data_IF_112983225986
#
_entry.id   IF_112983225986
#
_cell.length_a   1.000
_cell.length_b   1.000
_cell.length_c   1.000
_cell.angle_alpha   90.00
_cell.angle_beta   90.00
_cell.angle_gamma   90.00
#
_symmetry.space_group_name_H-M   'P 1'
#
loop_
_entity.id
_entity.type
_entity.pdbx_description
1 polymer ?
#
# COMPACT_ATOMS: atom_id res chain seq x y z
N UNK A 1 -54.67 40.04 -22.37
CA UNK A 1 -55.51 38.83 -21.86
C UNK A 1 -55.22 38.14 -22.15
N UNK A 2 -54.61 37.10 -21.22
CA UNK A 2 -54.89 35.72 -19.87
C UNK A 2 -54.67 34.37 -20.97
N UNK A 3 -53.85 33.46 -20.77
CA UNK A 3 -53.12 33.18 -19.68
C UNK A 3 -52.34 31.63 -19.95
N UNK A 4 -50.82 31.99 -19.09
CA UNK A 4 -49.89 30.79 -19.05
C UNK A 4 -50.63 29.34 -18.43
N UNK A 5 -50.18 28.66 -19.13
CA UNK A 5 -50.35 27.19 -17.94
C UNK A 5 -48.77 26.32 -18.38
N UNK A 6 -47.74 26.18 -17.57
CA UNK A 6 -46.44 25.54 -17.70
C UNK A 6 -47.09 24.40 -16.42
N UNK A 7 -46.84 23.33 -17.02
CA UNK A 7 -46.39 22.19 -15.63
C UNK A 7 -45.20 21.90 -15.64
N UNK A 8 -44.95 22.40 -14.52
CA UNK A 8 -43.80 21.93 -13.47
C UNK A 8 -44.09 20.86 -12.58
N UNK A 9 -43.31 19.62 -12.94
CA UNK A 9 -43.72 18.28 -12.05
C UNK A 9 -42.51 18.39 -10.67
N UNK A 10 -42.96 19.17 -9.61
CA UNK A 10 -41.40 18.60 -8.59
C UNK A 10 -42.23 17.58 -7.88
N UNK A 11 -40.89 17.23 -7.50
CA UNK A 11 -41.14 15.31 -7.09
C UNK A 11 -40.80 15.90 -5.95
N UNK A 12 -41.79 16.00 -4.71
CA UNK A 12 -41.50 16.00 -3.40
C UNK A 12 -40.84 14.97 -2.27
N UNK A 13 -39.66 15.04 -1.99
CA UNK A 13 -38.97 14.21 -1.28
C UNK A 13 -39.27 14.41 0.73
N UNK A 14 -40.11 13.59 1.12
CA UNK A 14 -40.49 13.95 2.59
C UNK A 14 -39.15 12.81 3.54
N UNK A 15 -38.54 14.05 3.40
CA UNK A 15 -36.98 13.79 4.99
C UNK A 15 -37.95 13.51 6.31
N UNK A 16 -38.62 12.59 6.96
CA UNK A 16 -38.44 12.63 7.96
C UNK A 16 -37.28 12.42 8.81
N UNK A 17 -37.07 13.22 9.96
CA UNK A 17 -35.80 13.56 10.52
C UNK A 17 -36.65 13.54 11.80
N UNK A 18 -36.25 12.36 12.93
CA UNK A 18 -36.51 12.63 14.04
C UNK A 18 -35.36 13.53 14.98
N UNK A 19 -36.59 14.62 15.76
CA UNK A 19 -36.11 16.12 16.46
C UNK A 19 -36.00 15.12 17.85
N UNK A 20 -35.08 14.55 18.87
CA UNK A 20 -34.61 14.29 19.80
C UNK A 20 -34.68 15.47 20.62
N UNK A 21 -35.30 16.11 20.78
CA UNK A 21 -35.48 17.63 22.22
C UNK A 21 -35.34 17.57 23.65
N UNK A 22 -34.40 17.19 24.30
CA UNK A 22 -34.17 16.98 25.62
C UNK A 22 -34.12 18.34 26.26
N UNK A 23 -35.75 17.45 26.99
CA UNK A 23 -35.92 18.83 27.85
C UNK A 23 -35.78 18.59 29.45
N UNK A 24 -35.30 19.56 29.58
CA UNK A 24 -34.84 19.59 31.55
C UNK A 24 -35.74 20.03 32.43
N UNK A 25 -35.72 20.12 33.56
CA UNK A 25 -36.44 20.96 34.61
C UNK A 25 -37.97 20.81 34.87
N UNK A 26 -38.41 20.85 35.95
CA UNK A 26 -37.97 20.01 37.38
C UNK A 26 -39.09 19.54 38.04
N UNK A 27 -39.31 19.10 39.10
CA UNK A 27 -40.59 19.25 40.54
C UNK A 27 -39.63 18.19 41.84
N UNK A 28 -39.70 18.54 42.40
CA UNK A 28 -39.89 17.40 43.96
C UNK A 28 -41.04 17.18 44.26
N UNK A 29 -40.84 16.13 45.19
CA UNK A 29 -40.53 15.88 46.40
C UNK A 29 -41.03 14.15 47.25
N UNK A 30 -39.95 13.90 47.81
CA UNK A 30 -40.08 13.05 49.12
C UNK A 30 -40.15 11.48 49.04
N UNK A 31 -39.69 10.94 49.91
CA UNK A 31 -39.62 10.13 50.84
C UNK A 31 -39.18 8.25 50.29
N UNK A 32 -38.59 7.77 51.24
CA UNK A 32 -38.09 6.77 52.03
C UNK A 32 -37.16 5.09 51.49
N UNK A 33 -36.09 4.95 52.40
CA UNK A 33 -35.25 3.77 52.60
C UNK A 33 -35.04 2.94 51.38
N UNK A 34 -33.41 2.77 52.19
CA UNK A 34 -32.45 1.89 51.44
C UNK A 34 -32.48 0.92 51.45
N UNK A 35 -32.16 0.06 50.00
CA UNK A 35 -31.39 -1.31 49.96
C UNK A 35 -30.23 -1.26 49.16
N UNK A 36 -29.55 -1.96 50.17
CA UNK A 36 -28.24 -2.06 49.23
C UNK A 36 -28.07 -3.34 48.50
N UNK A 37 -27.80 -3.32 47.51
CA UNK A 37 -27.52 -4.98 46.77
C UNK A 37 -27.72 -4.69 45.04
N UNK A 38 -27.24 -3.54 44.54
CA UNK A 38 -26.88 -3.83 42.91
C UNK A 38 -25.19 -4.21 42.66
N UNK A 39 -24.95 -5.64 42.47
CA UNK A 39 -24.09 -6.36 42.22
C UNK A 39 -23.59 -5.69 40.82
N UNK A 40 -23.13 -4.50 41.28
CA UNK A 40 -21.95 -4.04 39.88
C UNK A 40 -21.01 -4.94 39.74
N UNK A 41 -21.57 -5.89 38.75
CA UNK A 41 -20.79 -6.45 37.37
C UNK A 41 -19.84 -5.57 37.07
N UNK A 42 -19.02 -4.78 37.66
CA UNK A 42 -17.70 -4.19 37.54
C UNK A 42 -16.85 -4.87 36.16
N UNK A 43 -18.02 -5.29 34.81
CA UNK A 43 -17.45 -5.92 34.02
C UNK A 43 -16.22 -4.83 33.63
N UNK A 44 -14.90 -4.79 33.96
CA UNK A 44 -14.23 -3.49 33.01
C UNK A 44 -13.85 -3.87 32.19
N UNK A 45 -14.68 -3.14 31.10
CA UNK A 45 -14.37 -3.39 29.66
C UNK A 45 -13.45 -3.10 29.53
N UNK A 46 -12.75 -4.02 29.10
CA UNK A 46 -11.38 -3.66 29.38
C UNK A 46 -11.23 -3.40 27.62
N UNK A 47 -11.29 -2.39 27.30
CA UNK A 47 -10.92 -2.37 25.61
C UNK A 47 -10.11 -2.17 25.60
N UNK A 48 -9.31 -3.67 24.69
CA UNK A 48 -7.77 -3.72 24.10
C UNK A 48 -7.77 -2.94 22.83
N UNK A 49 -7.15 -1.75 23.59
CA UNK A 49 -6.88 -0.78 22.41
C UNK A 49 -5.35 -1.76 21.65
N UNK A 50 -5.78 -2.37 20.59
CA UNK A 50 -4.74 -3.00 19.59
C UNK A 50 -3.71 -1.54 19.05
N UNK A 51 -2.63 -1.30 19.65
CA UNK A 51 -1.42 -0.15 19.38
C UNK A 51 -0.96 -0.66 18.33
N UNK A 52 -0.92 0.13 17.47
CA UNK A 52 -0.59 0.50 16.12
C UNK A 52 1.42 -0.96 16.23
N UNK A 53 1.88 -0.02 17.92
CA UNK A 53 3.01 -0.47 17.83
C UNK A 53 2.98 -1.87 18.25
N UNK A 54 2.21 -2.94 18.55
CA UNK A 54 1.93 -4.24 18.90
C UNK A 54 1.47 -4.86 17.83
N UNK A 55 0.78 -4.94 16.87
CA UNK A 55 0.39 -4.99 15.56
C UNK A 55 2.32 -4.57 14.79
N UNK A 56 2.50 -3.98 14.76
CA UNK A 56 4.30 -3.76 14.21
C UNK A 56 4.95 -4.74 14.71
N UNK A 57 5.10 -4.90 16.43
CA UNK A 57 5.67 -6.34 16.62
C UNK A 57 4.93 -7.35 16.62
N UNK A 58 4.10 -7.45 16.14
CA UNK A 58 4.04 -9.28 15.38
C UNK A 58 3.62 -9.37 14.10
N UNK A 59 3.79 -8.33 13.59
CA UNK A 59 4.59 -8.44 11.68
C UNK A 59 5.76 -8.48 11.99
N UNK A 60 6.91 -7.82 12.47
CA UNK A 60 8.14 -8.56 12.74
C UNK A 60 8.29 -9.49 13.33
N UNK A 61 7.37 -9.89 14.29
CA UNK A 61 7.60 -11.36 14.83
C UNK A 61 7.56 -12.30 13.90
N UNK A 62 6.11 -12.13 12.80
CA UNK A 62 5.97 -13.03 12.01
C UNK A 62 6.64 -13.07 11.08
N UNK A 63 7.04 -12.29 10.24
CA UNK A 63 8.08 -12.05 9.73
C UNK A 63 9.52 -12.94 9.63
N UNK A 64 9.79 -12.62 10.88
CA UNK A 64 11.43 -13.50 11.41
C UNK A 64 11.26 -14.93 11.28
N UNK A 65 9.69 -15.49 11.95
CA UNK A 65 9.62 -16.84 11.99
C UNK A 65 9.78 -17.00 10.67
N UNK A 66 8.95 -16.55 9.34
CA UNK A 66 8.46 -17.22 7.89
C UNK A 66 10.00 -16.98 7.29
N UNK A 67 10.67 -15.96 7.84
CA UNK A 67 12.19 -16.36 7.00
C UNK A 67 12.98 -16.95 7.43
N UNK A 68 13.09 -17.72 8.61
CA UNK A 68 13.65 -18.32 9.59
C UNK A 68 12.91 -20.14 8.84
N UNK A 69 12.08 -20.23 9.08
CA UNK A 69 10.88 -21.46 8.33
C UNK A 69 11.03 -21.56 7.22
N UNK A 70 11.34 -20.54 6.17
CA UNK A 70 11.78 -20.82 4.59
C UNK A 70 13.34 -21.34 4.39
N UNK A 71 14.07 -20.63 4.86
CA UNK A 71 15.68 -21.30 5.03
C UNK A 71 15.45 -22.39 6.12
N UNK A 72 15.53 -22.81 6.71
CA UNK A 72 15.28 -24.17 7.73
C UNK A 72 14.33 -25.51 6.84
N UNK A 73 13.40 -25.50 5.99
CA UNK A 73 12.35 -26.26 5.83
C UNK A 73 12.87 -26.55 4.48
N UNK A 74 13.69 -25.26 3.33
CA UNK A 74 13.94 -25.95 2.08
C UNK A 74 15.61 -25.95 1.94
N UNK A 75 15.70 -26.09 3.17
CA UNK A 75 17.23 -25.87 3.38
C UNK A 75 18.64 -25.49 2.24
N UNK A 76 17.71 -24.42 1.79
CA UNK A 76 18.67 -23.59 0.77
C UNK A 76 19.46 -22.46 1.20
N UNK A 77 21.13 -22.20 0.31
CA UNK A 77 21.60 -21.23 0.58
C UNK A 77 20.60 -20.13 0.54
N UNK A 78 21.05 -18.75 1.42
CA UNK A 78 20.49 -17.73 1.62
C UNK A 78 19.79 -16.41 0.59
N UNK A 79 20.97 -16.69 -0.49
CA UNK A 79 20.85 -16.03 -1.85
C UNK A 79 19.16 -16.73 -2.57
N UNK A 80 18.76 -18.07 -2.32
CA UNK A 80 17.90 -18.51 -2.99
C UNK A 80 16.63 -18.13 -1.72
N UNK A 81 16.96 -18.38 -0.60
CA UNK A 81 15.75 -18.45 0.63
C UNK A 81 15.13 -16.93 0.83
N UNK A 82 15.92 -15.93 -0.05
CA UNK A 82 15.34 -14.95 0.38
C UNK A 82 14.10 -14.40 -0.95
N UNK A 83 14.84 -14.36 -2.11
CA UNK A 83 13.62 -14.92 -3.21
C UNK A 83 13.20 -15.32 -2.99
N UNK A 84 12.97 -16.66 -2.24
CA UNK A 84 11.46 -17.72 -2.24
C UNK A 84 11.22 -17.08 -1.05
N UNK A 85 11.12 -16.45 -0.20
CA UNK A 85 10.06 -15.47 0.81
C UNK A 85 9.39 -14.42 -0.19
N UNK A 86 10.12 -13.72 -0.81
CA UNK A 86 9.40 -12.59 -1.75
C UNK A 86 8.46 -13.24 -2.18
N UNK A 87 8.39 -14.56 -3.10
CA UNK A 87 7.65 -15.36 -3.97
C UNK A 87 6.44 -15.64 -3.03
N UNK A 88 6.67 -16.44 -2.03
CA UNK A 88 5.34 -16.55 -1.03
C UNK A 88 4.38 -15.54 -0.54
N UNK A 89 5.32 -14.32 0.03
CA UNK A 89 5.13 -13.03 0.15
C UNK A 89 3.53 -12.61 -0.75
N UNK A 90 3.91 -13.21 -2.00
CA UNK A 90 3.61 -12.26 -3.39
C UNK A 90 2.75 -13.03 -3.54
N UNK A 91 2.49 -14.35 -3.69
CA UNK A 91 1.62 -15.19 -3.64
C UNK A 91 0.61 -15.45 -2.75
N UNK A 92 0.66 -15.35 -1.84
CA UNK A 92 -0.47 -15.67 -0.65
C UNK A 92 -1.34 -13.86 -0.74
N UNK A 93 -0.33 -12.19 -0.67
CA UNK A 93 -1.31 -11.22 -0.31
C UNK A 93 -1.15 -10.70 -1.52
N UNK A 94 -0.17 -10.64 -2.78
CA UNK A 94 -0.54 -9.46 -3.53
C UNK A 94 -2.07 -10.33 -4.75
N UNK A 95 -1.43 -11.56 -5.17
CA UNK A 95 -2.22 -12.19 -5.99
C UNK A 95 -3.57 -12.03 -5.62
N UNK A 96 -3.83 -12.16 -4.66
CA UNK A 96 -5.57 -12.68 -4.18
C UNK A 96 -6.05 -10.43 -4.93
N UNK A 97 -4.96 -9.74 -3.86
CA UNK A 97 -5.49 -8.34 -4.15
C UNK A 97 -4.98 -7.58 -5.34
N UNK A 98 -4.37 -8.32 -5.99
CA UNK A 98 -4.20 -7.80 -7.40
C UNK A 98 -5.29 -8.47 -8.21
N UNK A 99 -5.72 -9.41 -8.35
CA UNK A 99 -7.42 -10.12 -8.86
C UNK A 99 -8.30 -9.28 -7.81
N UNK A 100 -8.69 -8.90 -6.85
CA UNK A 100 -9.49 -8.33 -6.48
C UNK A 100 -9.41 -6.80 -7.21
N UNK A 101 -8.55 -6.19 -7.19
CA UNK A 101 -8.05 -4.55 -7.71
C UNK A 101 -8.40 -4.91 -9.55
N UNK A 102 -8.25 -5.56 -10.06
CA UNK A 102 -8.47 -6.23 -11.59
C UNK A 102 -9.78 -5.89 -11.79
N UNK A 103 -10.42 -6.96 -10.79
CA UNK A 103 -12.07 -6.92 -10.75
C UNK A 103 -13.18 -5.82 -10.75
N UNK A 104 -12.40 -5.08 -9.89
CA UNK A 104 -12.71 -3.50 -9.75
C UNK A 104 -12.81 -2.89 -10.95
N UNK A 105 -11.57 -3.10 -11.20
CA UNK A 105 -11.63 -2.11 -12.83
C UNK A 105 -12.27 -2.57 -14.10
N UNK A 106 -12.58 -3.74 -13.91
CA UNK A 106 -13.33 -4.30 -15.04
C UNK A 106 -14.75 -3.93 -15.05
N UNK A 107 -14.95 -3.84 -13.66
CA UNK A 107 -16.38 -3.31 -13.44
C UNK A 107 -16.65 -1.89 -13.89
N UNK A 108 -15.38 -1.06 -13.64
CA UNK A 108 -15.68 0.28 -13.85
C UNK A 108 -15.61 0.38 -15.63
N UNK A 109 -14.66 -0.21 -16.07
CA UNK A 109 -14.70 -0.44 -17.22
C UNK A 109 -15.80 -0.29 -18.10
N UNK A 110 -16.62 -0.84 -17.58
CA UNK A 110 -18.32 -1.69 -17.98
C UNK A 110 -19.25 -0.29 -17.88
N UNK A 111 -19.03 0.15 -17.56
CA UNK A 111 -19.68 1.77 -16.76
C UNK A 111 -18.99 3.00 -17.27
N UNK A 112 -17.96 2.98 -17.96
CA UNK A 112 -17.24 4.00 -18.82
C UNK A 112 -18.08 4.32 -20.26
N UNK A 113 -18.69 3.70 -20.93
CA UNK A 113 -19.86 4.29 -21.73
C UNK A 113 -20.52 5.29 -21.11
N UNK A 114 -21.50 4.85 -20.49
CA UNK A 114 -22.31 5.77 -19.59
C UNK A 114 -21.70 7.03 -18.96
N UNK A 115 -20.46 7.17 -18.71
CA UNK A 115 -20.00 8.29 -18.16
C UNK A 115 -19.75 9.65 -19.61
N UNK A 116 -19.31 8.71 -20.40
CA UNK A 116 -19.24 9.35 -21.61
C UNK A 116 -20.42 9.91 -22.34
N UNK A 117 -21.55 8.85 -22.48
CA UNK A 117 -22.73 10.01 -22.62
C UNK A 117 -22.86 11.16 -22.54
N UNK A 118 -23.00 11.01 -20.69
CA UNK A 118 -23.21 12.33 -19.88
C UNK A 118 -22.37 13.17 -19.96
N UNK A 119 -21.18 12.69 -20.22
CA UNK A 119 -20.05 13.92 -20.39
C UNK A 119 -20.47 14.87 -21.91
N UNK A 120 -21.10 13.72 -23.20
CA UNK A 120 -21.44 14.59 -24.25
C UNK A 120 -22.80 14.87 -24.04
N UNK A 121 -24.06 14.83 -23.16
CA UNK A 121 -24.96 15.62 -22.88
C UNK A 121 -25.20 16.72 -21.92
N UNK A 122 -24.26 16.69 -21.00
CA UNK A 122 -24.16 17.83 -20.24
C UNK A 122 -23.31 18.72 -21.19
N UNK A 123 -22.11 18.29 -21.28
CA UNK A 123 -21.11 19.30 -22.77
C UNK A 123 -22.50 20.62 -23.53
N UNK A 124 -23.19 19.67 -23.84
CA UNK A 124 -24.15 20.36 -25.28
C UNK A 124 -25.58 21.03 -23.90
N UNK A 125 -25.52 20.85 -23.30
CA UNK A 125 -26.68 21.47 -22.31
C UNK A 125 -26.35 22.75 -21.76
N UNK A 126 -24.80 22.94 -21.68
CA UNK A 126 -23.79 24.08 -21.08
C UNK A 126 -23.98 24.80 -22.10
N UNK A 127 -23.09 24.09 -23.21
CA UNK A 127 -22.88 25.04 -24.57
C UNK A 127 -23.84 25.43 -24.88
N UNK A 128 -25.54 25.13 -25.21
CA UNK A 128 -26.32 26.25 -25.52
C UNK A 128 -26.84 27.23 -24.35
N UNK A 129 -26.26 26.92 -23.15
CA UNK A 129 -26.11 28.24 -22.18
C UNK A 129 -25.44 29.13 -22.04
N UNK A 130 -24.62 29.14 -22.95
CA UNK A 130 -23.41 30.07 -23.19
C UNK A 130 -22.74 30.17 -22.26
N UNK A 131 -22.58 29.20 -20.80
CA UNK A 131 -22.14 29.43 -19.80
C UNK A 131 -20.57 29.19 -19.89
N UNK A 132 -19.73 30.04 -19.39
CA UNK A 132 -18.09 30.61 -19.44
C UNK A 132 -17.85 29.12 -18.78
N UNK A 133 -16.69 28.80 -19.51
CA UNK A 133 -15.76 27.50 -18.79
C UNK A 133 -16.68 26.06 -18.91
N UNK A 134 -16.96 25.88 -19.91
CA UNK A 134 -17.49 24.79 -20.44
C UNK A 134 -16.88 23.35 -20.08
N UNK A 135 -15.99 23.22 -20.40
CA UNK A 135 -15.31 21.86 -19.93
C UNK A 135 -14.72 21.92 -18.57
N UNK A 136 -14.80 23.07 -18.12
CA UNK A 136 -14.41 22.77 -16.45
C UNK A 136 -15.91 22.15 -15.46
N UNK A 137 -17.11 23.04 -15.73
CA UNK A 137 -18.23 22.55 -15.33
C UNK A 137 -18.63 21.35 -15.49
N UNK A 138 -18.47 21.10 -17.01
CA UNK A 138 -18.52 19.76 -16.77
C UNK A 138 -17.99 18.43 -17.02
N UNK A 139 -16.82 18.72 -16.18
CA UNK A 139 -16.00 17.45 -15.61
C UNK A 139 -16.89 17.63 -14.04
N UNK A 140 -16.49 18.62 -13.63
CA UNK A 140 -16.63 19.17 -12.23
C UNK A 140 -17.85 18.10 -11.99
N UNK A 141 -19.38 18.58 -12.90
CA UNK A 141 -20.45 17.93 -13.00
C UNK A 141 -20.59 16.36 -13.29
N UNK A 142 -19.67 16.05 -14.04
CA UNK A 142 -20.24 14.65 -14.85
C UNK A 142 -19.46 13.94 -13.64
N UNK A 143 -18.01 14.22 -12.63
CA UNK A 143 -17.67 13.95 -11.73
C UNK A 143 -18.56 13.21 -10.66
N UNK A 144 -19.22 14.42 -9.91
CA UNK A 144 -20.00 14.69 -8.81
C UNK A 144 -21.31 13.24 -9.22
N UNK A 145 -21.68 13.47 -10.30
CA UNK A 145 -22.26 12.19 -10.59
C UNK A 145 -21.53 10.74 -10.69
N UNK A 146 -20.91 10.74 -11.24
CA UNK A 146 -20.32 9.40 -11.50
C UNK A 146 -20.28 8.83 -10.41
N UNK A 147 -19.63 9.91 -9.14
CA UNK A 147 -19.29 8.95 -8.04
C UNK A 147 -20.73 8.22 -7.17
N UNK A 148 -21.75 8.93 -7.26
CA UNK A 148 -23.16 8.57 -7.22
C UNK A 148 -23.62 7.15 -7.73
N UNK A 149 -23.36 7.46 -9.28
CA UNK A 149 -23.19 6.40 -10.05
C UNK A 149 -22.63 4.82 -10.07
N UNK A 150 -20.94 5.21 -9.34
CA UNK A 150 -20.24 3.94 -8.92
C UNK A 150 -20.71 3.31 -7.80
N UNK A 151 -21.30 4.44 -6.25
CA UNK A 151 -22.25 3.84 -4.93
C UNK A 151 -23.27 3.11 -5.81
N UNK A 152 -23.98 3.31 -6.81
CA UNK A 152 -24.68 2.55 -6.55
C UNK A 152 -25.21 1.04 -7.12
N UNK A 153 -23.78 1.20 -8.33
CA UNK A 153 -23.37 0.02 -9.45
C UNK A 153 -22.68 0.01 -7.55
N UNK A 154 -22.40 -0.45 -6.53
CA UNK A 154 -21.47 -0.70 -5.31
C UNK A 154 -20.48 -1.27 -5.98
N UNK A 155 -19.95 0.37 -6.94
CA UNK A 155 -17.94 -0.37 -7.28
C UNK A 155 -17.51 1.24 -6.20
N UNK A 156 -16.91 0.79 -5.29
CA UNK A 156 -16.35 1.31 -4.53
C UNK A 156 -15.02 2.14 -5.12
N UNK A 157 -15.04 3.24 -5.20
CA UNK A 157 -13.60 4.02 -6.32
C UNK A 157 -12.75 4.22 -5.15
N UNK A 158 -12.95 3.94 -3.95
CA UNK A 158 -11.72 4.64 -3.19
C UNK A 158 -10.76 3.28 -2.70
N UNK A 159 -11.65 2.03 -2.42
CA UNK A 159 -11.05 0.63 -2.25
C UNK A 159 -9.77 0.63 -2.97
N UNK A 160 -10.73 1.03 -4.56
CA UNK A 160 -9.27 0.42 -5.59
C UNK A 160 -8.27 0.73 -5.65
N UNK A 161 -7.69 1.66 -5.51
CA UNK A 161 -6.42 2.81 -4.73
C UNK A 161 -5.57 1.93 -4.16
N UNK A 162 -6.38 1.60 -3.14
CA UNK A 162 -5.52 0.56 -2.22
C UNK A 162 -4.96 -0.92 -1.84
N UNK A 163 -5.00 -1.21 -3.31
CA UNK A 163 -5.09 -2.46 -3.42
C UNK A 163 -3.07 -2.52 -4.02
N UNK A 164 -2.62 -1.94 -4.03
CA UNK A 164 -1.26 -1.82 -4.16
C UNK A 164 -0.60 -1.24 -2.61
N UNK A 165 -0.93 -0.48 -1.96
CA UNK A 165 -0.37 -0.19 -0.72
C UNK A 165 -0.38 -0.72 0.15
N UNK A 166 -1.34 -1.66 0.54
CA UNK A 166 -1.87 -2.55 1.45
C UNK A 166 -0.62 -3.77 1.70
N UNK A 167 0.20 -4.04 0.54
CA UNK A 167 1.69 -4.73 1.21
C UNK A 167 2.64 -4.36 1.43
N UNK A 168 2.60 -2.75 1.72
CA UNK A 168 4.01 -2.06 1.94
C UNK A 168 4.40 -2.50 3.43
N UNK A 169 3.46 -2.42 4.30
CA UNK A 169 3.58 -2.65 5.58
C UNK A 169 5.06 -4.27 5.82
N UNK A 170 4.51 -5.43 5.33
CA UNK A 170 4.55 -6.30 4.86
C UNK A 170 5.75 -6.26 4.03
N UNK A 171 6.32 -5.39 3.34
CA UNK A 171 7.46 -5.16 2.40
C UNK A 171 8.29 -5.16 3.13
N UNK A 172 8.28 -4.40 4.29
CA UNK A 172 8.97 -3.04 4.85
C UNK A 172 9.68 -3.97 6.20
N UNK A 173 8.38 -4.68 7.00
CA UNK A 173 8.75 -5.29 7.94
C UNK A 173 9.75 -6.85 7.64
N UNK A 174 9.27 -7.31 6.72
CA UNK A 174 10.81 -8.22 5.84
C UNK A 174 11.84 -7.46 5.86
N UNK A 175 11.79 -6.20 5.39
CA UNK A 175 13.39 -5.79 4.96
C UNK A 175 14.10 -5.16 6.39
N UNK A 176 13.00 -4.93 7.08
CA UNK A 176 13.72 -4.65 8.78
C UNK A 176 14.29 -5.69 9.11
N UNK A 177 13.81 -6.92 9.16
CA UNK A 177 14.40 -8.06 9.60
C UNK A 177 15.54 -8.69 9.29
N UNK A 178 15.79 -8.82 7.64
CA UNK A 178 16.99 -9.04 7.15
C UNK A 178 17.58 -7.67 7.41
N UNK A 179 17.83 -6.69 6.91
CA UNK A 179 18.23 -5.31 7.75
C UNK A 179 18.86 -5.74 9.02
N UNK A 180 18.26 -6.04 9.91
CA UNK A 180 18.57 -6.24 11.31
C UNK A 180 19.54 -7.82 11.24
N UNK A 181 19.06 -8.65 10.35
CA UNK A 181 20.15 -10.20 10.54
C UNK A 181 21.61 -9.28 9.88
N UNK A 182 21.32 -8.29 9.03
CA UNK A 182 22.83 -7.77 8.24
C UNK A 182 23.45 -7.06 9.54
N UNK A 183 22.93 -7.02 11.03
CA UNK A 183 23.39 -5.85 11.94
C UNK A 183 23.29 -4.64 11.67
N UNK A 184 22.52 -4.12 10.86
CA UNK A 184 21.65 -2.99 10.68
C UNK A 184 21.01 -2.11 11.60
N UNK A 185 21.33 -1.10 12.51
CA UNK A 185 20.44 -0.57 13.35
C UNK A 185 19.32 -0.78 13.53
N UNK A 186 17.98 -0.83 14.62
CA UNK A 186 16.73 -0.62 13.98
C UNK A 186 16.19 0.81 13.22
N UNK A 187 15.48 0.32 11.80
CA UNK A 187 15.32 1.35 11.25
C UNK A 187 14.19 2.11 11.17
N UNK A 188 13.48 2.98 10.21
CA UNK A 188 12.62 3.78 9.96
C UNK A 188 11.30 3.47 9.60
N UNK A 189 10.84 1.91 10.10
CA UNK A 189 9.95 1.36 10.41
C UNK A 189 9.39 1.44 11.69
N UNK A 190 10.54 0.87 12.55
CA UNK A 190 9.85 1.51 13.87
C UNK A 190 9.91 2.58 14.12
N UNK A 191 10.91 3.76 13.84
CA UNK A 191 10.63 4.94 14.13
C UNK A 191 9.49 5.53 13.79
N UNK A 192 8.89 4.83 12.30
CA UNK A 192 7.59 6.11 12.37
C UNK A 192 6.68 5.03 13.14
N UNK A 193 6.67 3.76 13.37
CA UNK A 193 5.25 3.04 13.80
C UNK A 193 5.32 4.07 15.20
N UNK A 194 6.40 3.20 16.11
CA UNK A 194 6.73 3.68 17.59
C UNK A 194 6.75 5.23 17.76
N UNK A 195 6.51 5.80 17.09
CA UNK A 195 6.80 6.94 16.67
C UNK A 195 7.35 8.16 16.77
N UNK A 196 7.76 9.06 16.26
CA UNK A 196 8.59 10.37 16.09
C UNK A 196 8.32 11.03 17.74
N UNK A 197 8.50 10.41 18.63
CA UNK A 197 8.64 10.94 19.72
C UNK A 197 9.79 10.91 20.64
N UNK A 198 10.60 12.04 20.75
CA UNK A 198 11.52 12.86 21.36
C UNK A 198 12.77 11.74 21.10
N UNK A 199 13.76 11.56 20.65
CA UNK A 199 14.91 10.99 20.89
C UNK A 199 15.93 12.33 21.03
N UNK A 200 15.87 12.70 22.09
CA UNK A 200 17.44 13.64 22.62
C UNK A 200 18.04 11.88 23.40
N UNK A 201 19.63 12.73 23.10
CA UNK A 201 20.71 11.95 23.59
C UNK A 201 20.49 10.40 23.29
N UNK A 202 21.51 10.09 22.22
CA UNK A 202 23.06 10.00 22.37
C UNK A 202 23.27 10.28 21.00
N UNK A 203 23.99 11.39 20.49
CA UNK A 203 25.04 11.76 19.61
C UNK A 203 26.42 11.01 20.27
N UNK A 204 26.83 10.02 19.52
CA UNK A 204 28.36 10.11 19.35
C UNK A 204 28.47 8.70 18.82
N UNK A 205 28.62 9.18 16.80
CA UNK A 205 29.32 9.18 15.64
C UNK A 205 28.70 8.25 14.93
N UNK A 206 28.65 8.29 13.71
CA UNK A 206 29.55 9.22 12.78
C UNK A 206 28.62 9.48 11.44
N UNK A 207 28.46 10.07 10.87
CA UNK A 207 28.32 10.55 9.71
C UNK A 207 29.75 11.04 8.77
N UNK A 208 29.91 10.30 8.31
CA UNK A 208 31.23 11.22 6.86
C UNK A 208 31.83 10.14 6.32
N UNK A 209 32.12 9.54 5.00
CA UNK A 209 32.56 10.14 3.86
C UNK A 209 34.23 10.24 4.33
N UNK A 210 35.19 9.55 3.79
CA UNK A 210 36.23 10.27 3.31
C UNK A 210 37.92 9.90 4.15
N UNK A 211 38.42 8.76 3.25
CA UNK A 211 40.04 9.36 3.36
C UNK A 211 41.34 8.02 4.41
N UNK A 212 41.69 7.42 4.00
CA UNK A 212 43.32 7.29 4.21
C UNK A 212 44.09 6.10 5.25
N UNK A 213 43.90 5.06 4.46
CA UNK A 213 45.71 4.33 4.31
C UNK A 213 45.68 3.00 6.22
N UNK A 214 46.08 2.61 5.50
CA UNK A 214 46.39 0.80 6.41
C UNK A 214 48.25 0.90 6.94
N UNK A 215 48.69 -0.40 7.68
CA UNK A 215 48.28 -1.79 8.16
C UNK A 215 49.32 -2.20 9.32
N UNK A 216 48.91 -3.14 9.68
CA UNK A 216 49.28 -4.24 10.32
C UNK A 216 49.44 -4.02 11.97
N UNK A 217 49.42 -5.50 12.80
CA UNK A 217 49.87 -6.50 13.03
C UNK A 217 49.23 -7.33 14.44
N UNK A 218 48.88 -8.84 14.57
CA UNK A 218 49.52 -9.83 14.57
C UNK A 218 48.87 -9.73 16.39
N UNK A 219 49.23 -11.07 17.16
CA UNK A 219 48.97 -11.47 18.27
C UNK A 219 47.58 -12.37 19.11
N UNK A 220 46.93 -13.69 18.81
CA UNK A 220 47.50 -14.72 19.31
C UNK A 220 47.44 -14.92 20.97
N UNK A 221 47.10 -16.07 21.27
CA UNK A 221 47.26 -16.72 22.35
C UNK A 221 45.61 -16.96 22.95
N UNK A 222 45.01 -18.32 23.39
CA UNK A 222 45.04 -19.67 23.37
C UNK A 222 44.60 -19.59 24.99
N UNK A 223 43.42 -19.98 25.97
CA UNK A 223 43.66 -21.13 26.98
C UNK A 223 41.93 -21.45 27.07
N UNK A 224 42.07 -22.69 27.52
CA UNK A 224 40.90 -23.93 27.86
C UNK A 224 40.29 -23.80 29.04
N UNK A 225 39.19 -24.36 29.48
CA UNK A 225 38.95 -24.88 30.95
C UNK A 225 37.48 -25.53 30.60
N UNK A 226 37.62 -26.92 30.89
CA UNK A 226 36.15 -27.50 31.01
C UNK A 226 35.74 -28.14 32.21
N UNK A 227 34.67 -28.52 32.15
CA UNK A 227 33.77 -29.20 33.55
C UNK A 227 32.53 -28.30 33.79
N UNK A 228 31.13 -29.01 34.23
CA UNK A 228 31.01 -30.37 34.65
C UNK A 228 29.34 -30.35 34.91
N UNK A 229 28.60 -31.71 34.14
CA UNK A 229 27.69 -31.86 34.61
C UNK A 229 25.89 -31.33 34.61
N UNK A 230 25.30 -32.03 34.22
CA UNK A 230 23.58 -31.57 34.03
C UNK A 230 22.69 -31.88 35.16
N UNK A 231 21.24 -32.61 34.77
CA UNK A 231 20.22 -31.57 34.79
C UNK A 231 18.96 -31.35 35.35
N UNK A 232 18.62 -30.16 35.23
CA UNK A 232 17.26 -29.78 35.81
C UNK A 232 16.11 -29.71 34.70
N UNK A 233 14.90 -30.40 34.54
CA UNK A 233 14.32 -29.97 33.85
C UNK A 233 13.37 -29.89 34.62
N UNK A 234 12.85 -28.35 34.47
CA UNK A 234 11.32 -27.84 34.74
C UNK A 234 10.82 -26.93 34.05
N UNK A 235 9.59 -28.01 33.69
CA UNK A 235 8.62 -27.41 32.49
C UNK A 235 8.05 -26.58 33.13
N UNK A 236 7.83 -25.52 33.99
CA UNK A 236 7.55 -24.23 34.41
C UNK A 236 8.10 -23.19 33.85
N UNK A 237 8.99 -23.03 33.76
CA UNK A 237 9.31 -21.72 32.77
C UNK A 237 8.87 -21.74 31.47
N UNK A 238 8.49 -22.07 30.89
CA UNK A 238 7.77 -21.63 29.72
C UNK A 238 6.46 -21.34 29.76
N UNK A 239 5.90 -20.63 30.93
CA UNK A 239 4.96 -19.92 31.05
C UNK A 239 4.76 -18.91 31.46
N UNK A 240 6.11 -18.39 32.05
CA UNK A 240 5.72 -17.46 32.65
C UNK A 240 7.05 -15.87 32.38
N UNK A 241 7.27 -16.24 31.24
CA UNK A 241 8.27 -15.15 30.37
C UNK A 241 7.69 -14.32 29.61
N UNK A 242 6.23 -14.18 29.89
CA UNK A 242 5.64 -12.92 29.06
C UNK A 242 4.57 -12.08 29.80
N UNK A 243 5.56 -11.20 30.56
CA UNK A 243 5.14 -9.64 30.76
C UNK A 243 6.46 -8.96 30.92
N UNK A 244 7.80 -8.60 29.78
CA UNK A 244 8.24 -7.27 29.35
C UNK A 244 8.17 -7.07 28.27
N UNK A 245 8.00 -6.01 27.29
CA UNK A 245 8.90 -6.18 26.52
C UNK A 245 10.30 -6.39 26.11
N UNK A 246 11.07 -7.35 25.85
CA UNK A 246 12.14 -7.53 25.60
C UNK A 246 12.21 -7.43 23.88
N UNK A 247 12.20 -5.95 23.54
CA UNK A 247 12.02 -5.83 22.32
C UNK A 247 13.86 -5.92 22.08
N UNK A 248 13.26 -7.30 21.37
CA UNK A 248 14.01 -8.09 20.40
C UNK A 248 15.96 -8.12 20.86
N UNK A 249 16.40 -8.86 21.74
CA UNK A 249 17.79 -9.14 21.46
C UNK A 249 18.14 -9.37 19.64
N UNK A 250 19.35 -8.24 19.90
CA UNK A 250 19.69 -8.30 18.59
C UNK A 250 19.63 -9.93 17.95
N UNK A 251 19.04 -10.32 17.27
CA UNK A 251 18.31 -11.40 16.23
C UNK A 251 20.04 -11.66 15.92
N UNK A 252 20.09 -13.40 16.43
CA UNK A 252 21.80 -13.87 16.71
C UNK A 252 22.13 -13.94 15.11
N UNK A 253 22.71 -13.14 14.45
CA UNK A 253 23.59 -12.79 13.77
C UNK A 253 24.12 -14.26 13.12
N UNK A 254 23.09 -14.75 12.56
CA UNK A 254 23.38 -16.21 11.94
C UNK A 254 24.63 -16.19 10.76
N UNK A 255 26.19 -16.52 11.10
CA UNK A 255 26.91 -16.89 10.49
C UNK A 255 27.10 -17.60 9.22
N UNK A 256 25.98 -18.16 8.83
CA UNK A 256 25.66 -18.47 7.40
C UNK A 256 25.49 -17.45 6.60
N UNK A 257 24.77 -16.77 6.77
CA UNK A 257 24.58 -15.02 6.15
C UNK A 257 25.80 -14.51 4.96
N UNK A 258 26.97 -14.35 5.85
CA UNK A 258 27.98 -14.19 5.74
C UNK A 258 28.78 -14.84 4.26
N UNK A 259 28.22 -16.00 4.42
CA UNK A 259 29.07 -17.02 3.11
C UNK A 259 27.72 -17.68 2.51
N UNK A 260 26.35 -17.15 2.88
CA UNK A 260 25.22 -17.65 2.04
C UNK A 260 25.17 -16.89 0.70
N UNK A 261 26.40 -16.64 0.11
CA UNK A 261 26.16 -15.42 -1.28
C UNK A 261 26.34 -16.57 -2.37
N UNK A 262 26.21 -16.10 -3.62
CA UNK A 262 26.75 -16.50 -4.94
C UNK A 262 27.00 -15.33 -6.24
N UNK A 263 27.93 -16.25 -6.77
CA UNK A 263 28.16 -15.52 -8.08
C UNK A 263 29.48 -14.21 -7.88
N UNK A 264 29.30 -12.94 -8.01
CA UNK A 264 30.02 -11.76 -7.49
C UNK A 264 29.66 -11.22 -6.30
N UNK A 265 29.09 -11.71 -5.64
CA UNK A 265 28.53 -11.40 -4.04
C UNK A 265 28.61 -12.65 -3.29
N UNK A 266 29.52 -12.98 -2.32
CA UNK A 266 29.98 -13.94 -2.14
C UNK A 266 29.49 -13.84 -0.61
N UNK A 267 29.54 -12.55 0.11
CA UNK A 267 29.09 -12.17 1.50
C UNK A 267 28.06 -10.92 1.38
N UNK A 268 26.83 -11.66 2.09
CA UNK A 268 25.26 -11.42 1.69
C UNK A 268 25.31 -9.90 2.65
N UNK A 269 26.24 -9.55 4.04
CA UNK A 269 26.35 -8.42 4.61
C UNK A 269 27.03 -6.83 3.84
N UNK A 270 28.10 -7.41 3.14
CA UNK A 270 28.61 -6.68 2.52
C UNK A 270 27.80 -5.92 1.17
N UNK A 271 28.25 -4.97 0.86
CA UNK A 271 27.50 -4.09 -0.37
C UNK A 271 28.15 -4.75 -1.33
N UNK A 272 27.15 -4.64 -2.88
CA UNK A 272 27.42 -5.04 -4.19
C UNK A 272 28.78 -4.42 -4.62
N UNK A 273 30.16 -5.66 -4.98
CA UNK A 273 31.18 -4.78 -5.35
C UNK A 273 31.14 -4.16 -6.35
N UNK A 274 30.09 -4.62 -7.10
CA UNK A 274 29.96 -3.65 -9.00
C UNK A 274 28.72 -2.94 -8.79
N UNK A 275 28.05 -3.02 -7.57
CA UNK A 275 26.98 -2.11 -7.63
C UNK A 275 25.46 -2.80 -8.69
N UNK A 276 25.53 -3.96 -9.27
CA UNK A 276 24.52 -4.15 -10.37
C UNK A 276 23.34 -4.22 -9.56
N UNK A 277 23.18 -4.70 -8.25
CA UNK A 277 21.90 -4.90 -8.02
C UNK A 277 20.95 -3.64 -6.92
N UNK A 278 21.65 -2.81 -6.78
CA UNK A 278 21.09 -1.42 -6.56
C UNK A 278 20.88 -0.67 -7.54
N UNK A 279 21.07 -0.87 -8.90
CA UNK A 279 20.87 -0.14 -10.15
C UNK A 279 19.69 -1.58 -10.77
N UNK A 280 20.26 -2.30 -10.52
CA UNK A 280 18.81 -3.81 -10.97
C UNK A 280 17.41 -3.23 -10.17
N UNK A 281 17.61 -2.87 -9.03
CA UNK A 281 16.80 -2.91 -8.51
C UNK A 281 15.98 -1.67 -8.41
N UNK A 282 16.85 -0.50 -9.16
CA UNK A 282 15.97 0.89 -9.78
C UNK A 282 15.33 0.80 -11.09
N UNK A 283 16.25 0.18 -11.57
CA UNK A 283 15.31 -0.51 -13.30
C UNK A 283 14.11 -1.11 -13.24
N UNK A 284 13.96 -1.98 -12.45
CA UNK A 284 12.69 -3.18 -11.54
C UNK A 284 11.56 -2.46 -11.11
N UNK A 285 12.18 -1.43 -10.51
CA UNK A 285 11.22 -0.06 -9.54
C UNK A 285 10.24 0.93 -10.99
N UNK A 286 11.56 1.29 -11.85
CA UNK A 286 11.13 1.92 -13.02
C UNK A 286 9.95 1.26 -13.70
N UNK A 287 10.70 -0.11 -13.91
CA UNK A 287 9.22 -0.63 -15.31
C UNK A 287 8.57 -1.08 -13.88
N UNK A 288 8.16 -0.60 -13.17
CA UNK A 288 7.18 -1.18 -12.18
C UNK A 288 5.85 0.26 -12.24
N UNK A 289 6.77 1.62 -12.34
CA UNK A 289 6.12 2.90 -12.41
C UNK A 289 5.64 3.10 -13.74
N UNK A 290 6.82 3.13 -14.93
CA UNK A 290 6.02 3.12 -16.16
C UNK A 290 4.91 2.83 -16.52
N UNK A 291 4.11 3.53 -17.40
CA UNK A 291 2.82 3.14 -18.08
C UNK A 291 3.07 2.00 -19.02
N UNK A 292 2.57 1.02 -19.38
CA UNK A 292 2.70 -0.08 -20.62
C UNK A 292 1.80 0.41 -21.84
N UNK A 293 0.81 2.31 -21.81
CA UNK A 293 0.22 2.59 -22.79
C UNK A 293 1.08 4.10 -23.36
N UNK A 294 1.26 4.23 -24.90
CA UNK A 294 2.12 5.24 -25.17
C UNK A 294 1.28 6.42 -24.99
N UNK A 295 -0.04 6.85 -25.07
CA UNK A 295 -0.63 8.03 -24.59
C UNK A 295 -0.53 8.15 -22.66
N UNK A 296 -0.21 7.45 -21.89
CA UNK A 296 -0.16 7.74 -20.87
C UNK A 296 1.53 7.81 -20.33
N UNK A 297 1.94 6.87 -21.00
CA UNK A 297 3.70 7.89 -21.28
C UNK A 297 4.20 8.94 -21.47
N UNK A 298 3.00 9.52 -22.46
CA UNK A 298 3.16 10.74 -23.32
C UNK A 298 2.83 12.20 -22.43
N UNK A 299 1.56 11.78 -21.39
CA UNK A 299 0.99 12.54 -19.93
C UNK A 299 2.30 12.43 -19.25
N UNK A 300 3.07 11.02 -18.81
CA UNK A 300 3.94 11.44 -18.23
C UNK A 300 4.72 12.18 -18.29
N UNK A 301 5.25 12.58 -19.28
CA UNK A 301 6.22 13.36 -19.70
C UNK A 301 6.06 14.27 -20.17
N UNK A 302 4.73 14.77 -20.03
CA UNK A 302 4.44 16.36 -20.13
C UNK A 302 4.15 16.24 -22.32
N UNK A 303 4.49 15.05 -22.64
CA UNK A 303 4.49 15.55 -24.26
C UNK A 303 3.16 15.48 -24.58
N UNK A 304 3.02 16.35 -26.00
CA UNK A 304 1.91 16.54 -26.77
C UNK A 304 1.22 15.02 -27.00
N UNK A 305 -0.17 15.16 -26.59
CA UNK A 305 -0.67 13.75 -27.46
C UNK A 305 -0.80 13.53 -28.87
N UNK A 306 -0.70 12.15 -29.28
CA UNK A 306 -0.57 11.79 -31.09
C UNK A 306 -1.20 12.39 -31.60
N UNK A 307 -1.09 12.76 -32.53
CA UNK A 307 -1.81 13.33 -33.49
C UNK A 307 -2.94 12.13 -34.11
N UNK A 308 -4.02 12.26 -34.03
CA UNK A 308 -5.11 11.71 -34.30
C UNK A 308 -5.74 11.11 -33.13
N UNK A 309 -5.50 10.86 -32.06
CA UNK A 309 -5.77 10.34 -30.80
C UNK A 309 -6.84 11.17 -30.07
N UNK A 310 -8.45 11.32 -30.37
CA UNK A 310 -9.42 12.34 -30.35
C UNK A 310 -9.90 11.04 -29.16
N UNK A 311 -9.60 10.62 -28.41
CA UNK A 311 -10.08 10.34 -27.19
C UNK A 311 -10.18 11.00 -26.19
N UNK A 312 -11.49 11.28 -25.50
CA UNK A 312 -12.43 12.15 -25.11
C UNK A 312 -12.06 10.60 -23.60
N UNK A 313 -10.37 11.43 -22.87
CA UNK A 313 -9.50 10.97 -22.34
C UNK A 313 -11.21 11.38 -20.56
N UNK A 314 -12.12 11.17 -20.13
CA UNK A 314 -12.59 10.59 -19.49
C UNK A 314 -11.82 10.21 -18.02
N UNK A 315 -10.81 10.46 -18.09
CA UNK A 315 -10.02 10.21 -16.90
C UNK A 315 -9.92 11.28 -16.55
N UNK A 316 -11.67 11.32 -16.03
CA UNK A 316 -11.85 12.55 -14.98
C UNK A 316 -11.16 13.14 -14.16
N UNK A 317 -10.16 14.15 -14.66
CA UNK A 317 -9.16 14.81 -13.57
C UNK A 317 -8.25 13.68 -12.78
N UNK A 318 -7.62 13.34 -13.77
CA UNK A 318 -6.34 12.19 -12.90
C UNK A 318 -5.57 13.72 -11.84
N UNK A 319 -6.12 13.67 -10.12
CA UNK A 319 -5.58 15.03 -9.74
C UNK A 319 -4.17 15.84 -9.78
N UNK A 320 -4.23 16.87 -10.50
CA UNK A 320 -2.63 17.33 -10.90
C UNK A 320 -1.65 16.65 -9.88
N UNK A 321 -2.35 16.54 -9.00
CA UNK A 321 -1.40 15.42 -7.67
C UNK A 321 -0.95 13.82 -7.96
N UNK A 322 -1.77 13.63 -8.64
CA UNK A 322 -1.02 12.19 -8.93
C UNK A 322 -0.40 12.35 -10.68
N UNK A 323 -0.19 12.58 -11.41
CA UNK A 323 0.76 13.08 -12.16
C UNK A 323 2.01 13.42 -11.50
N UNK A 324 2.05 14.65 -10.72
CA UNK A 324 3.12 14.98 -9.84
C UNK A 324 3.64 13.23 -9.09
N UNK A 325 3.00 13.35 -8.47
CA UNK A 325 3.30 11.94 -7.76
C UNK A 325 3.67 10.63 -8.51
N UNK A 326 3.29 10.68 -9.58
CA UNK A 326 3.88 9.78 -10.22
C UNK A 326 5.43 10.09 -11.10
N UNK A 327 5.21 11.40 -11.19
CA UNK A 327 6.60 11.91 -11.74
C UNK A 327 7.62 11.66 -10.40
N UNK A 328 7.24 11.96 -9.22
CA UNK A 328 7.49 11.86 -8.07
C UNK A 328 8.58 10.38 -8.02
N UNK A 329 7.52 9.41 -8.00
CA UNK A 329 8.11 7.98 -8.40
C UNK A 329 9.03 7.63 -8.98
N UNK A 330 8.87 7.93 -10.46
CA UNK A 330 9.96 8.01 -11.30
C UNK A 330 11.27 8.31 -10.91
N UNK A 331 11.17 9.64 -10.50
CA UNK A 331 12.72 10.15 -9.90
C UNK A 331 13.23 9.51 -8.70
N UNK A 332 12.30 8.75 -7.48
CA UNK A 332 12.35 8.18 -6.55
C UNK A 332 12.90 6.74 -6.79
N UNK A 333 12.03 6.14 -8.32
CA UNK A 333 12.80 4.95 -8.29
C UNK A 333 14.57 4.61 -9.25
N UNK A 334 14.55 5.86 -9.88
CA UNK A 334 15.81 6.58 -10.53
C UNK A 334 17.25 6.86 -9.45
N UNK A 335 16.81 7.12 -8.14
CA UNK A 335 17.35 7.53 -7.11
C UNK A 335 18.21 6.54 -5.86
N UNK A 336 17.29 5.65 -5.86
CA UNK A 336 17.10 4.32 -5.34
C UNK A 336 18.33 3.66 -5.74
N UNK A 337 18.76 3.61 -6.72
CA UNK A 337 20.15 2.76 -6.89
C UNK A 337 21.41 3.83 -6.48
N UNK A 338 21.49 4.75 -6.68
CA UNK A 338 22.49 5.55 -6.18
C UNK A 338 22.84 6.09 -5.00
N UNK A 339 20.93 5.98 -3.91
CA UNK A 339 21.51 6.57 -2.38
C UNK A 339 21.44 5.19 -1.42
N UNK A 340 21.20 3.87 -2.31
CA UNK A 340 20.88 2.67 -1.59
C UNK A 340 22.56 2.04 -1.98
N UNK A 341 23.71 2.40 -2.56
CA UNK A 341 24.50 1.53 -3.35
C UNK A 341 25.61 1.20 -1.86
N UNK A 342 25.40 1.46 -0.87
CA UNK A 342 26.39 1.10 0.40
C UNK A 342 25.23 0.28 1.14
N UNK A 343 24.16 0.09 1.05
CA UNK A 343 23.60 -1.24 2.02
C UNK A 343 24.21 -2.35 1.26
N UNK A 344 23.68 -3.52 2.55
CA UNK A 344 24.06 -4.67 2.20
C UNK A 344 23.58 -5.61 0.58
N UNK A 345 23.83 -6.15 -0.22
CA UNK A 345 23.60 -7.18 -1.13
C UNK A 345 21.99 -7.34 -0.62
N UNK A 346 22.09 -8.55 0.83
CA UNK A 346 20.67 -8.78 0.77
C UNK A 346 19.42 -8.42 0.88
N UNK A 347 19.74 -7.37 0.86
CA UNK A 347 18.34 -6.08 0.87
C UNK A 347 17.90 -5.98 -0.22
N UNK A 348 18.98 -5.64 -1.47
CA UNK A 348 18.87 -5.73 -3.06
C UNK A 348 18.11 -6.78 -2.89
N UNK A 349 18.74 -8.13 -2.63
CA UNK A 349 18.56 -9.62 -3.37
C UNK A 349 17.18 -9.70 -3.22
N UNK A 350 16.48 -9.49 -1.92
CA UNK A 350 14.94 -9.27 -1.66
C UNK A 350 14.50 -8.53 -2.30
N UNK A 351 14.34 -6.96 -2.37
CA UNK A 351 13.91 -6.07 -2.69
C UNK A 351 13.68 -6.52 -4.05
N UNK A 352 14.53 -6.24 -5.15
CA UNK A 352 14.73 -7.01 -6.29
C UNK A 352 13.37 -8.20 -6.43
N UNK A 353 13.46 -9.31 -6.07
CA UNK A 353 12.45 -10.51 -6.00
C UNK A 353 11.54 -10.14 -5.74
N UNK A 354 11.10 -9.03 -4.99
CA UNK A 354 9.95 -8.71 -4.42
C UNK A 354 9.19 -7.80 -5.43
N UNK A 355 9.68 -6.63 -6.42
CA UNK A 355 9.38 -5.93 -7.50
C UNK A 355 8.90 -6.91 -8.43
N UNK A 356 9.99 -7.79 -8.98
CA UNK A 356 10.23 -8.47 -9.80
C UNK A 356 8.89 -9.53 -10.08
N UNK A 357 8.43 -9.91 -8.62
CA UNK A 357 6.78 -11.03 -8.58
C UNK A 357 5.93 -10.14 -8.61
N UNK A 358 6.14 -8.78 -8.04
CA UNK A 358 5.36 -7.54 -8.54
C UNK A 358 4.67 -7.55 -10.26
N UNK A 359 5.75 -7.20 -10.56
CA UNK A 359 5.69 -7.64 -11.75
C UNK A 359 5.33 -7.89 -12.72
N UNK A 360 5.44 -9.55 -12.44
CA UNK A 360 5.18 -10.74 -12.75
C UNK A 360 3.63 -10.96 -12.64
N UNK A 361 3.16 -10.65 -11.43
CA UNK A 361 1.74 -10.63 -11.10
C UNK A 361 0.85 -9.69 -11.54
N UNK A 362 1.33 -8.30 -11.75
CA UNK A 362 0.50 -7.27 -12.33
C UNK A 362 0.52 -7.67 -13.89
N UNK A 363 1.75 -7.69 -14.34
CA UNK A 363 1.65 -8.42 -16.34
C UNK A 363 0.68 -9.88 -16.26
N UNK A 364 0.97 -9.94 -15.69
CA UNK A 364 0.57 -11.69 -15.65
C UNK A 364 -1.43 -11.87 -15.87
N UNK A 365 -1.67 -10.71 -14.56
CA UNK A 365 -3.05 -10.55 -14.43
C UNK A 365 -3.64 -9.76 -15.26
N UNK A 366 -3.20 -9.11 -15.90
CA UNK A 366 -3.82 -7.98 -17.30
C UNK A 366 -4.03 -8.88 -18.65
N UNK A 367 -2.82 -9.62 -18.80
CA UNK A 367 -2.76 -10.69 -19.99
C UNK A 367 -3.48 -11.59 -19.82
N UNK A 368 -4.26 -12.33 -18.68
CA UNK A 368 -5.04 -13.38 -18.30
C UNK A 368 -6.57 -12.90 -17.98
N UNK A 369 -6.59 -12.10 -17.30
CA UNK A 369 -8.08 -10.96 -17.70
C UNK A 369 -7.89 -9.78 -17.93
N UNK A 370 -7.84 -9.21 -18.91
CA UNK A 370 -7.96 -8.10 -19.91
C UNK A 370 -9.33 -7.51 -19.53
N UNK A 371 -8.85 -5.55 -19.19
CA UNK A 371 -10.00 -4.81 -18.96
C UNK A 371 -10.41 -4.52 -20.02
N UNK A 372 -12.06 -4.31 -20.27
CA UNK A 372 -12.78 -4.44 -21.76
C UNK A 372 -12.14 -2.81 -22.22
N UNK A 373 -12.50 -2.97 -23.38
CA UNK A 373 -12.47 -1.45 -24.00
C UNK A 373 -13.32 -1.52 -24.62
N UNK A 374 -14.58 -1.13 -23.90
CA UNK A 374 -15.86 -0.69 -25.23
C UNK A 374 -15.14 0.99 -25.12
N UNK A 375 -14.90 0.69 -27.37
CA UNK A 375 -14.37 1.77 -27.98
C UNK A 375 -16.14 2.34 -28.36
N UNK A 376 -16.72 2.79 -27.53
CA UNK A 376 -18.06 3.79 -27.71
C UNK A 376 -17.93 5.09 -28.57
N UNK A 377 -17.84 4.86 -29.74
CA UNK A 377 -18.05 6.39 -31.09
C UNK A 377 -19.25 7.33 -30.21
N UNK A 378 -18.59 7.91 -30.53
CA UNK A 378 -19.76 9.51 -30.35
C UNK A 378 -20.74 9.53 -31.16
N UNK A 379 -22.41 9.48 -30.83
CA UNK A 379 -23.24 9.44 -31.93
C UNK A 379 -22.95 10.31 -32.44
N UNK A 380 -23.95 9.92 -34.58
CA UNK A 380 -23.32 11.33 -35.13
C UNK A 380 -24.23 11.78 -35.38
N UNK A 381 -25.14 11.82 -34.86
CA UNK A 381 -26.40 12.80 -35.08
C UNK A 381 -27.48 12.10 -36.44
N UNK A 382 -26.81 10.94 -36.93
CA UNK A 382 -27.47 10.49 -38.22
C UNK A 382 -28.32 9.45 -37.64
N UNK A 383 -28.09 8.61 -36.68
CA UNK A 383 -29.19 7.42 -36.03
C UNK A 383 -29.97 7.64 -35.98
N UNK A 384 -31.22 6.74 -37.06
CA UNK A 384 -32.29 6.59 -36.59
C UNK A 384 -32.97 6.41 -35.47
N UNK A 385 -33.58 6.83 -35.18
CA UNK A 385 -33.95 7.09 -33.53
C UNK A 385 -35.30 5.64 -33.58
N UNK A 386 -34.96 4.43 -33.77
CA UNK A 386 -35.60 3.14 -33.64
C UNK A 386 -35.48 2.76 -31.66
N UNK A 387 -36.50 3.51 -31.22
CA UNK A 387 -36.93 3.25 -29.72
C UNK A 387 -37.78 2.00 -30.12
N UNK A 388 -37.35 0.71 -28.91
CA UNK A 388 -37.59 -0.42 -29.34
C UNK A 388 -38.75 0.07 -28.19
N UNK A 389 -40.55 -0.51 -28.87
CA UNK A 389 -41.33 -0.65 -28.23
C UNK A 389 -41.14 -1.57 -26.52
N UNK A 390 -41.81 -0.64 -25.86
CA UNK A 390 -41.86 -1.63 -24.82
C UNK A 390 -42.56 -2.64 -24.56
N UNK A 391 -41.88 -3.31 -23.92
CA UNK A 391 -42.50 -5.34 -23.99
C UNK A 391 -44.00 -4.95 -23.28
N UNK A 392 -45.04 -5.74 -24.00
CA UNK A 392 -46.01 -5.66 -23.68
C UNK A 392 -46.66 -6.73 -22.71
#
# INVERSE_FOLDING_TARGET
MSRHVGHQLRFSATRIRPHISRQLQHESLVHLHPFPSRVRLSAASQRRNFGAADAAGYLLKGSELLITNIHEVTATPWFISLPLVAVVVSAVIRVPLTLYSNSVQRRKAKLFPLIQAQYAQIGLGLRRKAVPNVMERVTKVVRSRSKKMFTAFAVNETRSIWGGLISLPIFLSNLEVIRTMCGGPRGLFGSFMYGWQGRETQASGIATAGAIAPPATENSGLESSVGELLPDTNISDVVSSTTSPEILNPLTLDPSFASGGCLWFPNLLVPDPYHILPFAVSVLLLMHVIPGTEAELRILFGMRPAAGSRRIVISGARLRGSIALRRLMVVVSLAVGPVTMNLPVALHLYWASSVGCSLIVTKGITKLLPIPRVPVKPCSGLEIPLMRPKPS
#
